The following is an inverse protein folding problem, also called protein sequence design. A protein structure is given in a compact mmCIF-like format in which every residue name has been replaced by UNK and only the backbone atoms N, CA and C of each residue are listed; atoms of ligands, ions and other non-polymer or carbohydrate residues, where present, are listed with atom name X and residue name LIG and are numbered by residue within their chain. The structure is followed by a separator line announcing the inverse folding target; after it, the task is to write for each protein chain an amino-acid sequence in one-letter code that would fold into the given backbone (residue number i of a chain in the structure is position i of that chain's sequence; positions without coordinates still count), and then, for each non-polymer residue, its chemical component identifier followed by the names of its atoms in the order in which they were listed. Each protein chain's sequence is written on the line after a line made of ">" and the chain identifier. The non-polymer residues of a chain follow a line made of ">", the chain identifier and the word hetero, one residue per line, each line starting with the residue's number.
data_IF_361376679217
#
_entry.id   IF_361376679217
#
_cell.length_a   1.000
_cell.length_b   1.000
_cell.length_c   1.000
_cell.angle_alpha   90.00
_cell.angle_beta   90.00
_cell.angle_gamma   90.00
#
_symmetry.space_group_name_H-M   'P 1'
#
loop_
_entity.id
_entity.type
_entity.pdbx_description
1 polymer ?
#
# COMPACT_ATOMS: atom_id res chain seq x y z
N UNK A 1 12.70 54.60 -68.22
CA UNK A 1 13.40 55.09 -67.64
C UNK A 1 13.13 54.04 -66.49
N UNK A 2 14.19 53.35 -65.77
CA UNK A 2 15.76 53.18 -66.00
C UNK A 2 16.19 51.44 -65.07
N UNK A 3 16.84 50.83 -65.90
CA UNK A 3 18.22 50.08 -65.85
C UNK A 3 18.97 50.44 -64.60
N UNK A 4 19.36 49.36 -63.60
CA UNK A 4 20.39 48.40 -64.14
C UNK A 4 20.16 46.61 -62.88
N UNK A 5 20.39 45.59 -63.81
CA UNK A 5 21.50 45.19 -63.82
C UNK A 5 22.97 44.89 -63.52
N UNK A 6 23.26 43.43 -62.69
CA UNK A 6 24.88 43.12 -63.15
C UNK A 6 24.91 42.77 -61.16
N UNK A 7 25.25 41.87 -60.89
CA UNK A 7 26.52 40.47 -61.09
C UNK A 7 27.74 40.31 -60.30
N UNK A 8 27.73 39.33 -59.71
CA UNK A 8 28.92 38.76 -59.32
C UNK A 8 29.62 38.65 -58.31
N UNK A 9 29.84 37.51 -57.62
CA UNK A 9 30.99 36.34 -57.10
C UNK A 9 32.28 37.15 -55.47
N UNK A 10 32.30 36.20 -54.97
CA UNK A 10 33.49 35.95 -53.98
C UNK A 10 33.37 34.86 -53.81
N UNK A 11 33.56 33.58 -53.90
CA UNK A 11 34.04 32.45 -52.54
C UNK A 11 35.55 33.05 -51.43
N UNK A 12 34.62 32.73 -50.44
CA UNK A 12 36.09 32.53 -49.55
C UNK A 12 35.93 31.29 -48.43
N UNK A 13 36.69 30.21 -49.04
CA UNK A 13 36.71 28.84 -48.14
C UNK A 13 37.94 29.23 -47.22
N UNK A 14 37.09 29.23 -45.98
CA UNK A 14 38.39 28.73 -44.73
C UNK A 14 37.93 27.70 -43.96
N UNK A 15 38.57 26.65 -44.21
CA UNK A 15 38.38 25.71 -43.07
C UNK A 15 38.82 25.71 -41.47
N UNK A 16 38.57 25.29 -40.43
CA UNK A 16 38.82 24.82 -39.90
C UNK A 16 37.86 24.39 -38.68
N UNK A 17 38.54 22.96 -38.46
CA UNK A 17 37.95 22.03 -37.49
C UNK A 17 37.70 22.40 -36.39
N UNK A 18 36.71 23.10 -35.61
CA UNK A 18 36.70 22.07 -34.08
C UNK A 18 35.41 21.46 -34.09
N UNK A 19 35.34 20.40 -34.22
CA UNK A 19 34.04 19.61 -33.62
C UNK A 19 34.31 19.48 -32.48
N UNK A 20 33.72 19.88 -31.71
CA UNK A 20 33.85 19.99 -30.07
C UNK A 20 33.41 17.90 -30.02
N UNK A 21 33.60 17.33 -29.25
CA UNK A 21 33.36 16.38 -29.00
C UNK A 21 31.66 16.38 -28.52
N UNK A 22 30.41 16.39 -29.38
CA UNK A 22 29.49 16.64 -28.72
C UNK A 22 28.83 15.16 -29.27
N UNK A 23 28.46 13.95 -28.32
CA UNK A 23 28.07 12.91 -28.85
C UNK A 23 26.91 13.33 -30.06
N UNK A 24 27.00 12.55 -30.91
CA UNK A 24 26.01 12.95 -32.17
C UNK A 24 24.72 13.24 -32.11
N UNK A 25 24.08 13.74 -32.40
CA UNK A 25 22.38 14.46 -32.45
C UNK A 25 21.30 13.52 -32.11
N UNK A 26 22.03 12.23 -33.28
CA UNK A 26 21.33 11.17 -33.50
C UNK A 26 21.37 10.40 -32.35
N UNK A 27 22.40 10.10 -31.24
CA UNK A 27 22.54 8.95 -29.95
C UNK A 27 21.86 9.80 -28.87
N UNK A 28 21.89 11.01 -28.50
CA UNK A 28 21.15 11.44 -27.99
C UNK A 28 19.29 11.43 -28.31
N UNK A 29 19.02 11.52 -29.26
CA UNK A 29 17.78 11.50 -29.83
C UNK A 29 17.52 9.71 -29.81
N UNK A 30 18.02 8.82 -30.09
CA UNK A 30 18.00 7.80 -29.73
C UNK A 30 18.01 7.01 -28.61
N UNK A 31 18.47 7.89 -27.88
CA UNK A 31 18.57 7.78 -26.28
C UNK A 31 16.87 8.48 -25.28
N UNK A 32 16.48 9.18 -26.08
CA UNK A 32 15.56 9.93 -25.74
C UNK A 32 13.70 9.37 -25.93
N UNK A 33 14.26 8.76 -26.96
CA UNK A 33 13.16 7.93 -28.06
C UNK A 33 13.12 6.90 -27.15
N UNK A 34 14.17 6.39 -26.67
CA UNK A 34 14.36 4.95 -25.30
C UNK A 34 13.83 5.10 -24.36
N UNK A 35 13.91 6.10 -23.62
CA UNK A 35 13.28 7.19 -22.21
C UNK A 35 12.15 7.11 -22.43
N UNK A 36 11.54 7.37 -23.50
CA UNK A 36 10.22 7.67 -23.66
C UNK A 36 9.07 6.29 -23.85
N UNK A 37 10.04 5.61 -24.99
CA UNK A 37 8.78 4.02 -24.57
C UNK A 37 9.17 3.42 -23.11
N UNK A 38 10.33 3.66 -22.45
CA UNK A 38 10.07 3.06 -20.82
C UNK A 38 9.52 3.61 -20.06
N UNK A 39 8.69 4.81 -20.22
CA UNK A 39 8.02 5.46 -19.51
C UNK A 39 6.35 5.31 -20.03
N UNK A 40 6.48 5.21 -21.56
CA UNK A 40 5.24 4.71 -22.05
C UNK A 40 4.84 3.62 -21.42
N UNK A 41 5.93 2.28 -21.26
CA UNK A 41 5.54 1.00 -20.41
C UNK A 41 5.64 0.64 -19.41
N UNK A 42 6.13 2.03 -18.43
CA UNK A 42 5.87 2.18 -17.23
C UNK A 42 4.30 2.47 -16.91
N UNK A 43 3.67 3.37 -17.67
CA UNK A 43 2.37 4.07 -17.11
C UNK A 43 1.25 3.14 -17.99
N UNK A 44 1.36 2.38 -18.63
CA UNK A 44 0.44 0.97 -18.93
C UNK A 44 0.52 0.25 -18.04
N UNK A 45 1.64 -0.01 -16.99
CA UNK A 45 2.33 -0.88 -16.21
C UNK A 45 1.23 -0.19 -14.95
N UNK A 46 1.29 0.95 -14.86
CA UNK A 46 0.69 1.81 -13.58
C UNK A 46 -0.85 1.99 -13.63
N UNK A 47 -1.53 1.93 -14.78
CA UNK A 47 -2.63 1.97 -15.56
C UNK A 47 -3.38 0.10 -15.23
N UNK A 48 -3.03 -0.28 -15.55
CA UNK A 48 -3.22 -1.80 -15.26
C UNK A 48 -3.33 -1.92 -13.94
N UNK A 49 -2.54 -1.69 -13.14
CA UNK A 49 -2.23 -2.15 -11.31
C UNK A 49 -3.85 -1.01 -11.11
N UNK A 50 -3.53 0.16 -10.95
CA UNK A 50 -4.46 1.03 -10.80
C UNK A 50 -6.13 0.30 -10.96
N UNK A 51 -6.14 0.21 -12.38
CA UNK A 51 -7.34 -0.48 -13.09
C UNK A 51 -8.03 -1.95 -12.06
N UNK A 52 -6.93 -2.93 -11.28
CA UNK A 52 -6.99 -3.94 -10.73
C UNK A 52 -7.59 -3.20 -9.18
N UNK A 53 -6.64 -2.43 -8.97
CA UNK A 53 -7.06 -2.00 -7.63
C UNK A 53 -8.35 -1.12 -7.61
N UNK A 54 -8.69 -0.17 -8.31
CA UNK A 54 -9.94 -0.43 -8.46
C UNK A 54 -11.39 -0.70 -8.37
N UNK A 55 -11.04 -2.09 -9.40
CA UNK A 55 -11.93 -3.18 -9.35
C UNK A 55 -12.28 -4.15 -7.94
N UNK A 56 -10.60 -4.38 -7.54
CA UNK A 56 -10.95 -4.69 -6.28
C UNK A 56 -11.32 -3.89 -5.05
N UNK A 57 -11.52 -2.55 -4.37
CA UNK A 57 -11.83 -1.94 -3.98
C UNK A 57 -13.48 -1.35 -4.45
N UNK A 58 -13.86 -1.86 -5.84
CA UNK A 58 -14.93 -1.09 -5.81
C UNK A 58 -16.24 -1.57 -4.92
N UNK A 59 -16.14 -2.76 -4.72
CA UNK A 59 -17.19 -3.42 -3.73
C UNK A 59 -17.00 -3.42 -2.39
N UNK A 60 -16.10 -2.50 -2.10
CA UNK A 60 -15.48 -2.70 -0.43
C UNK A 60 -15.84 -1.00 -0.34
N UNK A 61 -16.72 -1.62 0.71
CA UNK A 61 -17.21 -0.47 1.89
C UNK A 61 -15.87 0.26 2.56
N UNK A 62 -15.54 1.45 2.19
CA UNK A 62 -14.13 1.73 3.06
C UNK A 62 -14.84 2.06 4.73
N UNK A 63 -13.90 1.77 5.30
CA UNK A 63 -13.96 2.01 7.27
C UNK A 63 -13.38 3.07 7.79
N UNK A 64 -13.77 3.77 8.31
CA UNK A 64 -13.21 4.89 8.60
C UNK A 64 -12.79 4.55 10.19
N UNK A 65 -11.42 4.58 10.69
CA UNK A 65 -10.96 4.44 11.88
C UNK A 65 -10.48 5.76 12.44
N UNK A 66 -10.87 6.53 12.98
CA UNK A 66 -10.35 7.80 13.35
C UNK A 66 -8.90 7.78 13.85
N UNK A 67 -9.33 6.66 14.92
CA UNK A 67 -7.52 6.60 16.16
C UNK A 67 -6.59 5.62 15.24
N UNK A 68 -6.91 5.66 13.98
CA UNK A 68 -5.85 4.20 12.85
C UNK A 68 -5.62 5.08 12.26
N UNK A 69 -5.09 6.02 11.97
CA UNK A 69 -4.75 7.05 10.50
C UNK A 69 -3.89 6.32 9.92
N UNK A 70 -2.79 5.27 10.52
CA UNK A 70 -2.15 4.61 9.54
C UNK A 70 -2.73 3.49 8.51
N UNK A 71 -4.20 3.37 8.83
CA UNK A 71 -4.66 2.10 8.16
C UNK A 71 -5.56 2.91 7.04
N UNK A 72 -5.93 1.88 5.71
CA UNK A 72 -6.47 2.24 4.96
C UNK A 72 -8.01 0.41 4.86
N UNK A 73 -8.91 0.68 5.58
CA UNK A 73 -9.72 -0.45 5.80
C UNK A 73 -10.95 -0.54 4.93
N UNK A 74 -11.40 -1.60 5.09
CA UNK A 74 -12.61 -1.75 4.04
C UNK A 74 -13.34 -3.29 4.56
N UNK A 75 -14.33 -3.07 4.31
CA UNK A 75 -15.70 -4.60 4.89
C UNK A 75 -16.76 -4.78 4.16
N UNK A 76 -16.31 -6.05 3.90
CA UNK A 76 -17.78 -6.53 2.96
C UNK A 76 -18.78 -6.61 3.54
N UNK A 77 -20.01 -6.97 2.64
CA UNK A 77 -21.25 -6.86 3.32
C UNK A 77 -21.62 -8.55 4.52
N UNK A 78 -20.63 -9.48 4.41
CA UNK A 78 -20.51 -10.20 5.43
C UNK A 78 -19.86 -9.74 6.32
N UNK A 79 -18.96 -8.88 6.76
CA UNK A 79 -18.86 -7.95 8.03
C UNK A 79 -17.46 -8.23 8.01
N UNK A 80 -16.76 -9.00 7.18
CA UNK A 80 -15.02 -9.12 7.10
C UNK A 80 -14.23 -7.97 6.43
N UNK A 81 -13.45 -7.82 7.03
CA UNK A 81 -12.48 -6.80 7.13
C UNK A 81 -11.01 -6.72 6.69
N UNK A 82 -11.11 -6.10 5.56
CA UNK A 82 -9.23 -5.89 5.01
C UNK A 82 -8.77 -4.71 5.47
N UNK A 83 -7.60 -4.76 5.83
CA UNK A 83 -6.80 -3.80 6.73
C UNK A 83 -5.54 -3.74 5.91
N UNK A 84 -5.32 -2.38 5.35
CA UNK A 84 -3.87 -2.04 4.88
C UNK A 84 -2.79 -1.49 6.05
N UNK A 85 -1.65 -2.27 6.89
CA UNK A 85 -1.41 -1.03 7.77
C UNK A 85 0.62 -0.64 6.74
N UNK A 86 0.15 0.82 6.70
CA UNK A 86 1.11 1.51 6.47
C UNK A 86 2.33 1.77 7.16
N UNK A 87 4.02 2.25 7.14
CA UNK A 87 4.53 2.55 7.79
C UNK A 87 4.81 3.92 8.00
N UNK A 88 3.73 4.80 8.19
CA UNK A 88 3.36 6.52 8.36
C UNK A 88 2.33 6.40 8.79
N UNK A 89 1.92 7.23 9.68
CA UNK A 89 0.58 7.19 9.85
C UNK A 89 -0.27 8.37 9.48
N UNK A 90 0.73 9.48 8.77
CA UNK A 90 0.37 10.36 7.34
C UNK A 90 0.45 9.41 6.16
N UNK A 91 -0.64 8.71 5.62
CA UNK A 91 -0.93 8.35 4.56
C UNK A 91 -0.15 8.77 3.06
N UNK A 92 -0.69 9.96 3.07
CA UNK A 92 0.71 11.13 1.93
C UNK A 92 1.54 10.38 2.13
N UNK A 93 2.96 10.58 3.22
CA UNK A 93 3.65 10.15 3.65
C UNK A 93 4.22 8.87 3.52
N UNK A 94 3.56 7.68 3.58
CA UNK A 94 3.69 6.36 3.53
C UNK A 94 4.51 5.52 2.02
N UNK A 95 5.60 5.58 2.71
CA UNK A 95 6.07 4.78 1.35
C UNK A 95 5.93 2.94 1.45
N UNK A 96 5.55 2.42 2.36
CA UNK A 96 5.93 1.11 2.34
C UNK A 96 4.55 0.70 2.99
N UNK A 97 4.07 -0.74 2.68
CA UNK A 97 3.12 -1.22 3.25
C UNK A 97 3.96 -2.78 4.19
N UNK A 98 3.34 -1.77 5.61
CA UNK A 98 3.64 -3.39 6.57
C UNK A 98 2.73 -4.50 6.94
N UNK A 99 1.69 -4.43 6.69
CA UNK A 99 1.33 -5.22 7.30
C UNK A 99 -0.57 -5.31 6.26
N UNK A 100 -0.79 -6.50 6.00
CA UNK A 100 -2.40 -6.59 5.78
C UNK A 100 -2.90 -7.47 6.52
N UNK A 101 -3.90 -7.10 6.97
CA UNK A 101 -4.71 -7.67 8.46
C UNK A 101 -6.33 -8.30 7.63
N UNK A 102 -6.44 -9.67 7.66
CA UNK A 102 -7.66 -9.85 7.78
C UNK A 102 -8.73 -10.03 9.03
N UNK A 103 -9.55 -9.83 9.30
CA UNK A 103 -10.77 -9.46 10.33
C UNK A 103 -12.01 -9.87 10.21
N UNK A 104 -12.15 -11.33 11.18
CA UNK A 104 -13.64 -11.81 10.99
C UNK A 104 -14.17 -11.46 12.25
N UNK A 105 -15.94 -10.89 11.89
CA UNK A 105 -16.44 -10.72 12.80
C UNK A 105 -16.92 -11.62 14.26
N UNK A 106 -16.57 -11.45 15.31
CA UNK A 106 -16.89 -12.17 16.58
C UNK A 106 -16.95 -11.50 17.50
N UNK A 107 -16.47 -11.63 18.74
CA UNK A 107 -17.36 -11.51 20.31
C UNK A 107 -15.97 -11.25 20.71
N UNK A 108 -15.74 -10.35 21.42
CA UNK A 108 -14.20 -10.29 22.69
C UNK A 108 -14.05 -11.36 23.36
N UNK A 109 -13.97 -12.87 23.57
CA UNK A 109 -13.93 -13.86 24.22
C UNK A 109 -12.82 -15.11 23.70
N UNK A 110 -11.94 -15.81 24.44
CA UNK A 110 -11.23 -16.54 24.17
C UNK A 110 -11.83 -17.82 23.31
N UNK A 111 -12.89 -18.37 23.83
CA UNK A 111 -13.30 -19.35 23.06
C UNK A 111 -14.05 -18.98 21.41
N UNK A 112 -14.31 -17.33 21.64
CA UNK A 112 -14.85 -17.18 19.95
C UNK A 112 -13.28 -16.95 19.63
N UNK A 113 -12.31 -16.50 19.75
CA UNK A 113 -11.47 -16.05 19.14
C UNK A 113 -10.87 -18.18 18.69
N UNK A 114 -10.58 -19.27 19.51
CA UNK A 114 -10.04 -20.33 19.47
C UNK A 114 -11.46 -20.84 18.27
N UNK A 115 -12.77 -20.16 18.54
CA UNK A 115 -14.01 -20.93 17.55
C UNK A 115 -13.29 -20.82 15.59
N UNK A 116 -12.55 -18.97 15.57
CA UNK A 116 -12.68 -18.54 14.54
C UNK A 116 -10.93 -19.38 13.93
N UNK A 117 -9.98 -19.23 14.75
CA UNK A 117 -8.36 -20.07 14.63
C UNK A 117 -8.54 -21.51 14.22
N UNK A 118 -9.95 -22.06 14.72
CA UNK A 118 -10.30 -23.25 14.39
C UNK A 118 -10.51 -24.04 12.85
N UNK A 119 -11.24 -22.68 12.36
CA UNK A 119 -11.83 -22.50 10.98
C UNK A 119 -11.21 -21.81 9.85
N UNK A 120 -10.59 -20.81 10.21
CA UNK A 120 -9.61 -20.31 9.56
C UNK A 120 -7.95 -20.39 9.62
N UNK A 121 -7.49 -20.87 10.85
CA UNK A 121 -5.82 -21.10 11.06
C UNK A 121 -5.51 -20.23 12.05
N UNK A 122 -4.44 -20.30 12.68
CA UNK A 122 -3.69 -19.47 13.75
C UNK A 122 -3.28 -18.35 13.50
N UNK A 123 -3.30 -17.26 14.24
CA UNK A 123 -2.60 -16.13 14.45
C UNK A 123 -3.95 -15.10 14.61
N UNK A 124 -5.34 -14.83 14.92
CA UNK A 124 -6.09 -14.21 15.43
C UNK A 124 -5.53 -13.61 16.46
N UNK A 125 -4.67 -12.89 16.89
CA UNK A 125 -4.08 -12.32 18.01
C UNK A 125 -4.37 -11.15 18.43
N UNK A 126 -5.34 -10.42 17.89
CA UNK A 126 -5.84 -9.20 18.09
C UNK A 126 -7.45 -8.90 17.65
N UNK A 127 -7.97 -8.40 18.92
CA UNK A 127 -9.54 -7.81 18.67
C UNK A 127 -9.63 -6.06 18.42
N UNK A 128 -10.54 -6.17 17.55
CA UNK A 128 -10.88 -4.49 17.76
C UNK A 128 -12.23 -4.58 18.29
N UNK A 129 -12.97 -3.91 18.75
CA UNK A 129 -14.40 -3.24 18.91
C UNK A 129 -14.43 -1.93 17.83
N UNK A 130 -15.17 -2.50 17.07
CA UNK A 130 -14.86 -1.69 16.29
C UNK A 130 -16.07 -0.50 16.18
N UNK A 131 -17.15 -0.38 16.92
CA UNK A 131 -17.77 0.64 17.93
C UNK A 131 -17.32 1.68 18.82
N UNK A 132 -16.43 1.08 19.37
CA UNK A 132 -16.07 1.76 20.33
C UNK A 132 -14.59 2.73 19.85
N UNK A 133 -14.06 1.60 18.75
CA UNK A 133 -12.78 1.89 17.95
C UNK A 133 -11.39 1.46 18.94
N UNK A 134 -11.50 0.72 19.56
CA UNK A 134 -10.46 0.20 20.90
C UNK A 134 -9.76 -1.12 20.47
N UNK A 135 -8.45 -1.71 20.85
CA UNK A 135 -8.30 -2.66 21.07
C UNK A 135 -8.64 -3.21 22.31
N UNK A 136 -9.22 -4.41 21.78
CA UNK A 136 -10.26 -5.93 22.61
C UNK A 136 -11.33 -5.12 22.76
N UNK A 137 -11.57 -5.04 24.28
CA UNK A 137 -13.17 -4.66 24.19
C UNK A 137 -13.32 -5.37 26.31
N UNK A 138 -14.79 -5.00 26.59
CA UNK A 138 -15.40 -5.28 27.36
C UNK A 138 -15.66 -6.84 27.15
N UNK A 139 -16.00 -7.74 28.18
CA UNK A 139 -16.11 -9.10 28.40
C UNK A 139 -17.41 -9.56 27.05
N UNK A 140 -16.94 -9.75 26.35
CA UNK A 140 -17.86 -10.14 25.07
C UNK A 140 -18.91 -9.04 24.12
N UNK A 141 -17.56 -7.89 24.07
CA UNK A 141 -18.09 -6.88 23.31
C UNK A 141 -18.08 -7.47 21.72
N UNK A 142 -18.52 -6.81 20.76
CA UNK A 142 -18.73 -7.66 19.19
C UNK A 142 -17.60 -6.28 18.59
N UNK A 143 -16.84 -7.20 17.79
CA UNK A 143 -16.35 -6.25 17.09
C UNK A 143 -15.72 -7.85 15.90
N UNK A 144 -13.96 -7.53 16.09
CA UNK A 144 -13.38 -8.49 14.48
C UNK A 144 -11.93 -8.64 15.42
N UNK A 145 -12.21 -10.22 14.84
CA UNK A 145 -10.53 -10.52 15.35
C UNK A 145 -9.87 -10.88 13.75
N UNK A 146 -8.44 -9.85 14.24
CA UNK A 146 -7.86 -9.76 12.90
C UNK A 146 -6.56 -10.95 12.86
N UNK A 147 -6.30 -11.39 11.93
CA UNK A 147 -4.89 -12.22 11.50
C UNK A 147 -4.20 -10.80 10.88
N UNK A 148 -2.51 -10.40 11.12
CA UNK A 148 -1.83 -9.62 10.69
C UNK A 148 -0.82 -10.00 9.75
N UNK A 149 -0.96 -9.82 8.91
CA UNK A 149 0.52 -10.65 8.06
C UNK A 149 1.37 -9.37 7.19
N UNK A 150 2.49 -9.55 7.55
CA UNK A 150 3.47 -8.46 7.48
C UNK A 150 4.07 -9.10 5.81
N UNK A 151 3.92 -8.10 5.15
CA UNK A 151 4.35 -7.91 3.73
C UNK A 151 5.96 -8.12 3.03
N UNK A 152 7.04 -7.52 4.39
CA UNK A 152 7.69 -6.76 4.70
C UNK A 152 8.88 -7.26 5.75
N UNK A 153 9.84 -6.94 5.64
CA UNK A 153 10.59 -6.96 7.02
C UNK A 153 10.93 -5.89 7.10
N UNK A 154 10.57 -5.25 8.40
CA UNK A 154 10.60 -3.84 9.33
C UNK A 154 10.91 -3.94 10.25
N UNK A 155 11.32 -3.06 11.42
CA UNK A 155 10.98 -3.02 12.83
C UNK A 155 9.40 -2.93 13.50
N UNK A 156 9.13 -3.45 14.30
CA UNK A 156 8.63 -3.15 15.01
C UNK A 156 8.61 -2.39 16.78
N UNK A 157 7.69 -2.15 17.59
CA UNK A 157 7.71 -1.58 18.88
C UNK A 157 8.10 -3.44 19.43
N UNK A 158 8.18 -3.66 19.21
CA UNK A 158 7.91 -5.76 19.49
C UNK A 158 9.34 -6.33 18.98
N UNK A 159 9.67 -5.59 18.07
CA UNK A 159 11.32 -6.03 17.40
C UNK A 159 11.17 -6.40 16.25
N UNK A 160 11.89 -7.20 15.19
CA UNK A 160 11.86 -7.29 14.38
C UNK A 160 11.04 -7.93 13.63
N UNK A 161 10.20 -7.59 12.55
CA UNK A 161 8.83 -8.49 12.14
C UNK A 161 9.34 -8.80 10.58
N UNK A 162 9.30 -10.09 10.12
CA UNK A 162 9.34 -10.87 8.75
C UNK A 162 8.05 -10.93 8.15
N UNK A 163 8.19 -11.44 6.76
CA UNK A 163 6.83 -11.96 5.96
C UNK A 163 6.65 -13.00 6.98
N UNK A 164 4.77 -12.99 6.51
CA UNK A 164 4.08 -14.24 7.37
C UNK A 164 3.27 -13.38 8.31
N UNK A 165 2.56 -14.38 8.52
CA UNK A 165 1.32 -14.09 9.88
C UNK A 165 2.52 -13.56 11.20
N UNK A 166 2.38 -12.10 11.40
CA UNK A 166 2.86 -11.62 12.89
C UNK A 166 2.16 -12.16 13.98
N UNK A 167 2.43 -13.12 14.37
CA UNK A 167 1.70 -13.43 15.95
C UNK A 167 2.03 -12.85 17.17
N UNK A 168 2.81 -11.49 17.31
CA UNK A 168 3.03 -10.94 18.13
C UNK A 168 2.62 -9.07 17.93
N UNK A 169 1.80 -8.86 16.80
CA UNK A 169 0.89 -7.34 16.69
C UNK A 169 0.03 -7.72 17.68
N UNK A 170 0.12 -6.25 18.28
CA UNK A 170 -0.48 -5.85 19.29
C UNK A 170 -1.62 -6.69 20.20
N UNK A 171 -1.06 -8.15 20.40
CA UNK A 171 -1.56 -8.88 21.11
C UNK A 171 -2.46 -8.77 22.25
N UNK A 172 -3.97 -9.05 22.01
CA UNK A 172 -5.11 -8.99 22.76
C UNK A 172 -5.93 -9.84 23.66
N UNK A 173 -5.23 -10.49 25.06
CA UNK A 173 -5.38 -11.69 25.23
C UNK A 173 -7.16 -11.35 26.00
N UNK A 174 -8.17 -12.36 24.95
CA UNK A 174 -9.25 -12.01 25.92
C UNK A 174 -9.87 -12.72 27.22
N UNK A 175 -10.58 -12.64 28.03
CA UNK A 175 -11.35 -13.30 28.77
C UNK A 175 -11.72 -14.85 28.83
N UNK A 176 -11.58 -16.05 29.51
CA UNK A 176 -12.59 -16.66 29.51
C UNK A 176 -14.42 -16.92 29.80
N UNK A 177 -15.02 -17.29 29.30
CA UNK A 177 -16.20 -17.02 29.82
C UNK A 177 -16.52 -17.49 30.94
N UNK A 178 -16.03 -18.49 31.58
CA UNK A 178 -16.11 -19.31 33.10
C UNK A 178 -15.35 -18.81 34.20
N UNK A 179 -14.79 -17.74 33.45
CA UNK A 179 -13.83 -16.69 34.71
C UNK A 179 -14.55 -15.60 35.27
N UNK A 180 -15.42 -15.17 34.50
CA UNK A 180 -16.47 -14.17 34.65
C UNK A 180 -18.12 -14.60 35.10
N UNK A 181 -17.99 -16.24 35.39
CA UNK A 181 -19.36 -16.05 36.07
C UNK A 181 -19.13 -16.27 37.96
N UNK A 182 -17.98 -16.07 38.21
CA UNK A 182 -17.86 -16.85 39.75
C UNK A 182 -18.24 -15.51 40.50
N UNK A 183 -18.59 -14.44 40.05
CA UNK A 183 -19.09 -13.37 40.89
C UNK A 183 -20.99 -13.15 40.86
N UNK A 184 -21.87 -14.34 41.27
CA UNK A 184 -22.76 -14.05 41.70
C UNK A 184 -22.84 -14.99 43.32
#
# INVERSE_FOLDING_TARGET
>A
MRTRMILSVLLLTVLLAVIPAFGSPTRELEAKNRDIADLQAQVGRLETEAKYWQQLTALLAPVQMPLMTDHRAYMLPSGLVLALHFDNMDLDQAENLNWLAVGIPGQYWKEDQERIEAQYGKGFTHFHDMENDIHGGEPGARGVWFVHLAVREFEAPWGLVKPGIDHNFMVTPAPERSSVSVIR
#
